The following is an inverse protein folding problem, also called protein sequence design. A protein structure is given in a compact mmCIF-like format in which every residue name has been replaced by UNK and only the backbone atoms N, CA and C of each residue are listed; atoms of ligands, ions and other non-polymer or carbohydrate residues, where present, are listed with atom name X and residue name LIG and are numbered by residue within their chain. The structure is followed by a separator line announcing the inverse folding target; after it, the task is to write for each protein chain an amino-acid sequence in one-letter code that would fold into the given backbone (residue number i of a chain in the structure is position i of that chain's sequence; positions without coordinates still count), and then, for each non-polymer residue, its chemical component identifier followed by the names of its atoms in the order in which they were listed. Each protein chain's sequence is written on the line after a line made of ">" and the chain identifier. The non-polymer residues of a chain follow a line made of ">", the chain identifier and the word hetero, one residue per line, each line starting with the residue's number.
data_IF_186440651729
#
_entry.id   IF_186440651729
#
_cell.length_a   1.000
_cell.length_b   1.000
_cell.length_c   1.000
_cell.angle_alpha   90.00
_cell.angle_beta   90.00
_cell.angle_gamma   90.00
#
_symmetry.space_group_name_H-M   'P 1'
#
loop_
_entity.id
_entity.type
_entity.pdbx_description
1 polymer ?
#
# COMPACT_ATOMS: atom_id res chain seq x y z
N UNK A 1 -5.16 -14.69 -5.83
CA UNK A 1 -5.81 -13.53 -5.15
C UNK A 1 -4.54 -13.85 -4.09
N UNK A 2 -4.31 -12.29 -3.99
CA UNK A 2 -2.83 -12.20 -2.80
C UNK A 2 -3.72 -11.54 -1.45
N UNK A 3 -2.69 -11.61 -1.05
CA UNK A 3 -2.64 -11.04 0.58
C UNK A 3 -1.35 -10.07 1.18
N UNK A 4 -1.54 -9.06 1.99
CA UNK A 4 -0.88 -8.46 2.52
C UNK A 4 -1.17 -8.53 4.22
N UNK A 5 -0.49 -8.80 5.07
CA UNK A 5 -0.37 -8.91 6.57
C UNK A 5 0.76 -7.74 6.85
N UNK A 6 0.25 -7.15 8.00
CA UNK A 6 0.67 -5.66 8.36
C UNK A 6 1.21 -6.51 9.77
N UNK A 7 2.15 -6.13 9.90
CA UNK A 7 2.47 -6.27 11.90
C UNK A 7 1.65 -5.75 13.56
N UNK A 8 0.72 -4.93 12.43
CA UNK A 8 -0.60 -4.60 13.84
C UNK A 8 -1.44 -5.91 14.05
N UNK A 9 -1.58 -6.87 13.02
CA UNK A 9 -2.12 -8.18 12.68
C UNK A 9 -3.41 -7.80 11.51
N UNK A 10 -3.42 -6.25 10.98
CA UNK A 10 -4.28 -6.22 9.76
C UNK A 10 -3.75 -7.00 8.54
N UNK A 11 -4.79 -7.94 7.88
CA UNK A 11 -5.04 -8.65 6.75
C UNK A 11 -5.33 -7.81 5.24
N UNK A 12 -4.70 -7.88 4.13
CA UNK A 12 -6.08 -7.21 3.23
C UNK A 12 -5.38 -7.93 1.93
N UNK A 13 -6.56 -8.66 1.80
CA UNK A 13 -6.75 -9.35 0.35
C UNK A 13 -6.74 -8.75 -1.36
N UNK A 14 -6.40 -9.14 -2.48
CA UNK A 14 -6.82 -8.57 -3.95
C UNK A 14 -8.31 -8.32 -3.60
N UNK A 15 -8.71 -7.54 -4.53
CA UNK A 15 -9.76 -6.76 -4.20
C UNK A 15 -10.38 -5.76 -3.04
N UNK A 16 -9.61 -5.63 -2.45
CA UNK A 16 -9.16 -4.66 -1.10
C UNK A 16 -10.01 -5.21 0.01
N UNK A 17 -10.21 -6.54 0.09
CA UNK A 17 -10.53 -7.01 1.37
C UNK A 17 -9.85 -6.92 2.31
N UNK A 18 -10.52 -6.19 3.70
CA UNK A 18 -9.54 -5.51 4.77
C UNK A 18 -10.38 -6.55 5.82
N UNK A 19 -9.04 -7.26 6.94
CA UNK A 19 -9.50 -8.60 7.67
C UNK A 19 -8.68 -7.77 9.20
N UNK A 20 -9.37 -7.70 10.23
CA UNK A 20 -8.25 -7.20 11.21
C UNK A 20 -9.26 -6.15 12.38
N UNK A 21 -9.10 -5.30 13.79
CA UNK A 21 -9.82 -5.01 14.56
C UNK A 21 -8.84 -3.79 14.65
N UNK A 22 -7.68 -3.67 14.41
CA UNK A 22 -6.84 -2.26 14.74
C UNK A 22 -7.17 -0.87 14.16
N UNK A 23 -6.68 -0.16 14.52
CA UNK A 23 -7.32 1.45 13.67
C UNK A 23 -6.66 1.46 12.17
N UNK A 24 -5.51 0.63 12.06
CA UNK A 24 -5.64 0.95 10.22
C UNK A 24 -6.51 0.01 9.68
N UNK A 25 -6.78 -1.13 10.33
CA UNK A 25 -7.46 -1.92 9.21
C UNK A 25 -9.19 -1.37 9.26
N UNK A 26 -9.23 -0.38 9.98
CA UNK A 26 -10.87 0.55 10.31
C UNK A 26 -10.36 1.58 9.43
N UNK A 27 -9.04 2.17 9.25
CA UNK A 27 -8.97 3.34 8.28
C UNK A 27 -8.78 2.51 6.82
N UNK A 28 -8.15 1.82 6.54
CA UNK A 28 -7.84 1.06 5.22
C UNK A 28 -9.98 1.16 4.37
N UNK A 29 -10.51 0.43 5.79
CA UNK A 29 -12.04 0.34 5.30
C UNK A 29 -12.76 1.38 4.90
N UNK A 30 -12.48 2.40 6.02
CA UNK A 30 -12.78 3.72 5.66
C UNK A 30 -12.45 4.59 4.35
N UNK A 31 -11.63 4.39 4.25
CA UNK A 31 -10.82 4.86 2.88
C UNK A 31 -11.53 4.37 1.63
N UNK A 32 -11.51 2.69 1.25
CA UNK A 32 -12.26 2.36 0.96
C UNK A 32 -14.04 2.57 0.50
N UNK A 33 -14.70 2.68 1.24
CA UNK A 33 -16.07 3.25 1.52
C UNK A 33 -15.78 4.66 0.73
N UNK A 34 -15.11 5.58 0.93
CA UNK A 34 -15.28 6.96 0.54
C UNK A 34 -15.04 6.51 -0.97
N UNK A 35 -14.13 5.69 -1.68
CA UNK A 35 -13.96 5.36 -2.58
C UNK A 35 -15.45 4.89 -3.83
N UNK A 36 -16.17 4.22 -2.72
CA UNK A 36 -17.64 3.56 -3.24
C UNK A 36 -18.52 5.10 -3.29
N UNK A 37 -18.11 6.56 -2.53
CA UNK A 37 -18.53 7.29 -2.80
C UNK A 37 -17.44 8.57 -4.09
N UNK A 38 -16.92 8.31 -4.90
CA UNK A 38 -16.15 8.88 -6.10
C UNK A 38 -15.18 9.82 -4.65
N UNK A 39 -14.78 9.34 -3.56
CA UNK A 39 -14.01 10.12 -3.04
C UNK A 39 -12.77 9.71 -2.59
N UNK A 40 -12.04 8.42 -3.44
CA UNK A 40 -11.27 7.65 -3.06
C UNK A 40 -9.66 7.39 -2.73
N UNK A 41 -8.98 6.87 -2.14
CA UNK A 41 -7.19 7.51 -1.76
C UNK A 41 -6.62 7.46 -3.03
N UNK A 42 -5.76 8.31 -3.12
CA UNK A 42 -4.55 8.59 -4.19
C UNK A 42 -3.38 7.94 -3.96
N UNK A 43 -3.04 7.06 -5.15
CA UNK A 43 -1.69 6.31 -4.88
C UNK A 43 -0.80 7.09 -5.53
N UNK A 44 0.47 7.05 -4.77
CA UNK A 44 1.12 8.15 -5.50
C UNK A 44 2.28 7.39 -6.35
N UNK A 45 1.92 7.57 -7.94
CA UNK A 45 2.90 6.54 -8.30
C UNK A 45 4.61 7.02 -8.56
N UNK A 46 4.94 8.48 -8.51
CA UNK A 46 5.97 9.38 -8.08
C UNK A 46 5.61 9.95 -7.11
N UNK A 47 5.83 10.45 -5.22
CA UNK A 47 6.52 11.17 -4.47
C UNK A 47 5.70 12.43 -5.00
N UNK A 48 4.74 12.99 -4.25
CA UNK A 48 4.44 14.18 -4.47
C UNK A 48 4.21 14.92 -5.77
N UNK A 49 4.58 14.29 -6.76
CA UNK A 49 4.57 14.57 -8.62
C UNK A 49 3.02 13.98 -9.18
N UNK A 50 3.16 12.60 -8.93
CA UNK A 50 1.76 11.95 -10.00
C UNK A 50 1.44 10.72 -8.82
N UNK A 51 -0.46 10.96 -8.82
CA UNK A 51 -0.79 10.32 -7.88
C UNK A 51 -2.40 10.25 -9.01
N UNK A 52 -2.71 8.77 -8.56
CA UNK A 52 -3.85 8.14 -9.59
C UNK A 52 -4.89 7.77 -8.45
N UNK A 53 -6.26 7.65 -8.69
CA UNK A 53 -7.06 7.21 -8.15
C UNK A 53 -6.80 5.68 -7.66
N UNK A 54 -7.03 5.19 -6.29
CA UNK A 54 -7.21 3.81 -6.51
C UNK A 54 -8.15 2.87 -7.18
N UNK A 55 -7.50 2.03 -8.18
CA UNK A 55 -8.27 1.10 -8.73
C UNK A 55 -8.07 -0.58 -7.75
N UNK A 56 -9.54 -0.62 -6.84
CA UNK A 56 -9.33 -2.08 -6.26
C UNK A 56 -8.60 -3.53 -7.07
N UNK A 57 -9.06 -3.40 -8.35
CA UNK A 57 -8.69 -4.01 -9.40
C UNK A 57 -7.52 -4.46 -9.38
N UNK A 58 -6.74 -3.53 -9.63
CA UNK A 58 -5.39 -3.26 -9.60
C UNK A 58 -4.57 -3.59 -8.45
N UNK A 59 -3.97 -5.19 -8.25
CA UNK A 59 -3.21 -5.22 -7.44
C UNK A 59 -2.34 -4.58 -7.36
N UNK A 60 -1.80 -4.20 -8.36
CA UNK A 60 -0.30 -3.37 -8.08
C UNK A 60 -0.31 -1.91 -7.81
N UNK A 61 -1.53 -1.31 -7.83
CA UNK A 61 -1.96 0.03 -6.92
C UNK A 61 -2.49 -0.50 -5.66
N UNK A 62 -2.94 -1.66 -5.20
CA UNK A 62 -3.10 -2.18 -4.25
C UNK A 62 -2.13 -2.00 -3.43
N UNK A 63 -1.23 -2.93 -3.55
CA UNK A 63 -0.18 -3.05 -3.23
C UNK A 63 1.07 -1.37 -2.28
N UNK A 64 1.21 -0.52 -3.69
CA UNK A 64 1.54 0.43 -3.51
C UNK A 64 1.03 1.52 -2.99
N UNK A 65 -0.64 1.90 -2.56
CA UNK A 65 -1.26 2.33 -1.77
C UNK A 65 -0.96 1.64 -0.08
N UNK A 66 -1.11 0.44 -0.40
CA UNK A 66 -0.90 -0.45 1.13
C UNK A 66 0.17 -0.17 1.61
N UNK A 67 1.10 0.06 0.86
CA UNK A 67 3.03 0.35 1.35
C UNK A 67 2.88 1.85 2.21
N UNK A 68 1.95 2.80 1.19
CA UNK A 68 1.70 4.16 1.55
C UNK A 68 1.33 4.57 2.67
N UNK A 69 0.24 4.02 3.06
CA UNK A 69 -0.68 3.97 4.46
C UNK A 69 -0.11 3.50 5.28
N UNK A 70 0.66 2.22 5.08
CA UNK A 70 1.47 1.38 6.34
C UNK A 70 2.53 2.23 6.49
N UNK A 71 3.06 3.41 5.70
CA UNK A 71 4.68 4.17 6.00
C UNK A 71 3.67 5.00 6.71
N UNK A 72 2.55 5.67 6.74
CA UNK A 72 2.09 6.87 7.47
C UNK A 72 1.65 6.65 9.00
N UNK A 73 1.33 5.32 9.25
CA UNK A 73 1.06 4.39 10.23
C UNK A 73 2.49 4.26 11.19
N UNK A 74 3.36 4.11 10.37
CA UNK A 74 4.89 3.18 11.35
C UNK A 74 4.90 1.85 11.39
N UNK A 75 3.92 1.29 9.85
CA UNK A 75 3.85 0.06 9.99
C UNK A 75 4.52 -0.82 8.95
N UNK A 76 4.68 -1.87 9.23
CA UNK A 76 5.39 -2.65 8.13
C UNK A 76 4.67 -4.27 7.89
N UNK A 77 4.95 -4.72 6.43
CA UNK A 77 3.86 -5.89 5.86
C UNK A 77 4.99 -6.54 6.56
N UNK A 78 4.54 -7.75 7.32
CA UNK A 78 5.51 -8.47 7.73
C UNK A 78 5.30 -10.28 6.46
N UNK A 79 4.12 -10.31 5.97
CA UNK A 79 4.21 -11.65 4.81
C UNK A 79 3.02 -11.04 4.17
N UNK A 80 3.49 -11.43 2.33
CA UNK A 80 3.05 -11.16 1.06
C UNK A 80 2.98 -12.36 0.51
N UNK A 81 2.09 -13.08 -0.62
CA UNK A 81 2.51 -13.69 -1.40
C UNK A 81 2.48 -13.00 -3.25
N UNK A 82 2.03 -11.78 -2.79
CA UNK A 82 2.60 -10.88 -4.16
C UNK A 82 4.00 -10.31 -4.45
N UNK A 83 4.26 -10.68 -6.07
CA UNK A 83 5.37 -10.03 -6.32
C UNK A 83 5.21 -9.02 -7.63
N UNK A 84 5.88 -7.86 -7.32
CA UNK A 84 5.09 -7.05 -8.12
C UNK A 84 6.03 -7.33 -9.64
N UNK A 85 5.58 -6.85 -10.27
CA UNK A 85 6.07 -7.28 -12.24
C UNK A 85 7.38 -5.96 -12.19
N UNK A 86 6.72 -4.83 -11.48
CA UNK A 86 7.70 -4.00 -11.77
C UNK A 86 8.56 -3.71 -10.00
N UNK A 87 9.44 -3.65 -9.44
CA UNK A 87 10.28 -3.06 -8.43
C UNK A 87 9.48 -1.78 -8.35
N UNK A 88 8.88 -1.67 -7.28
CA UNK A 88 8.89 -0.05 -6.97
C UNK A 88 9.79 0.01 -6.40
N UNK A 89 9.86 1.86 -6.64
CA UNK A 89 11.41 2.44 -6.50
C UNK A 89 11.54 2.46 -4.87
N UNK A 90 11.83 1.29 -4.56
CA UNK A 90 12.55 0.84 -2.79
C UNK A 90 14.03 2.07 -3.08
N UNK A 91 13.41 2.62 -2.47
CA UNK A 91 14.20 3.66 -1.82
C UNK A 91 15.04 2.74 -0.60
N UNK A 92 16.69 2.68 -0.55
CA UNK A 92 16.99 2.64 0.33
C UNK A 92 16.64 2.37 1.78
N UNK A 93 16.32 1.03 2.43
CA UNK A 93 16.67 0.57 3.51
C UNK A 93 18.08 1.15 3.97
N UNK A 94 18.63 2.22 4.69
CA UNK A 94 19.68 2.52 4.66
C UNK A 94 21.11 1.94 5.52
N UNK A 95 21.38 1.97 4.48
CA UNK A 95 23.03 1.04 5.26
C UNK A 95 24.09 0.26 4.30
N UNK A 96 24.30 1.69 3.27
CA UNK A 96 24.96 1.23 1.68
C UNK A 96 26.00 2.53 1.07
N UNK A 97 27.10 2.73 1.68
CA UNK A 97 27.56 3.86 0.81
C UNK A 97 27.59 3.36 -0.72
N UNK A 98 26.64 4.58 -1.95
CA UNK A 98 26.96 4.00 -3.65
C UNK A 98 25.99 4.84 -4.10
N UNK A 99 26.52 6.09 -4.49
CA UNK A 99 26.16 6.63 -5.81
C UNK A 99 24.79 6.83 -6.23
N UNK A 100 24.67 8.13 -6.58
CA UNK A 100 23.84 8.94 -7.19
C UNK A 100 24.01 8.57 -8.64
N UNK A 101 23.32 8.54 -9.75
CA UNK A 101 23.11 8.60 -10.97
C UNK A 101 21.90 8.49 -12.14
N UNK A 102 21.32 9.67 -11.95
CA UNK A 102 20.56 10.18 -13.68
C UNK A 102 18.69 9.78 -13.16
#
# INVERSE_FOLDING_TARGET
>A
MFFWKFSDGTTVYSHARVEGGSPFARHLRQELISLVYGCGPLVWLTPGTHAVELDPCSDELLALWLEQEARGYGLTITETDFVPTHPALVGPAGGGRGQVAW
#
